data_IF_206977723956
#
_entry.id   IF_206977723956
#
_cell.length_a   1.000
_cell.length_b   1.000
_cell.length_c   1.000
_cell.angle_alpha   90.00
_cell.angle_beta   90.00
_cell.angle_gamma   90.00
#
_symmetry.space_group_name_H-M   'P 1'
#
loop_
_entity.id
_entity.type
_entity.pdbx_description
1 polymer ?
#
# COMPACT_ATOMS: atom_id res chain seq x y z
N UNK A 1 10.58 2.30 -8.44
CA UNK A 1 12.15 2.13 -7.09
C UNK A 1 11.73 3.61 -6.42
N UNK A 2 11.53 4.70 -6.90
CA UNK A 2 11.33 6.54 -6.73
C UNK A 2 10.29 6.10 -5.52
N UNK A 3 9.29 5.50 -5.91
CA UNK A 3 8.04 6.03 -4.60
C UNK A 3 8.12 5.27 -3.73
N UNK A 4 8.50 4.07 -3.05
CA UNK A 4 9.06 3.04 -2.05
C UNK A 4 10.17 3.98 -1.09
N UNK A 5 11.44 4.53 -1.85
CA UNK A 5 12.50 5.07 -1.45
C UNK A 5 11.89 6.60 -0.51
N UNK A 6 10.81 7.29 -1.70
CA UNK A 6 10.53 8.52 -1.08
C UNK A 6 9.03 8.29 0.33
N UNK A 7 8.33 6.86 0.59
CA UNK A 7 7.76 6.98 1.33
C UNK A 7 8.57 6.67 2.68
N UNK A 8 9.94 6.42 2.38
CA UNK A 8 10.61 5.78 3.87
C UNK A 8 11.24 7.44 4.23
N UNK A 9 11.80 8.54 2.82
CA UNK A 9 12.27 9.51 3.40
C UNK A 9 11.40 10.61 3.70
N UNK A 10 9.57 10.30 3.61
CA UNK A 10 8.44 11.33 4.03
C UNK A 10 8.26 10.88 5.00
N UNK A 11 8.57 9.14 5.75
CA UNK A 11 8.10 9.21 7.12
C UNK A 11 7.07 8.82 7.10
N UNK A 12 6.36 8.19 6.40
CA UNK A 12 5.45 7.49 6.03
C UNK A 12 5.18 6.28 7.05
N UNK A 13 3.84 5.83 7.74
CA UNK A 13 3.93 5.15 8.56
C UNK A 13 3.54 3.28 8.29
N UNK A 14 2.97 3.78 6.91
CA UNK A 14 2.83 2.44 6.27
C UNK A 14 2.39 2.29 5.37
N UNK A 15 3.19 1.48 4.43
CA UNK A 15 3.18 1.66 3.05
C UNK A 15 2.46 0.16 2.41
N UNK A 16 1.14 0.03 1.72
CA UNK A 16 0.67 -1.05 1.14
C UNK A 16 1.04 -0.72 -0.26
N UNK A 17 1.50 -2.41 -1.32
CA UNK A 17 1.25 -2.67 -2.11
C UNK A 17 0.60 -3.38 -2.93
N UNK A 18 -0.09 -3.56 -3.89
CA UNK A 18 -0.48 -4.35 -4.43
C UNK A 18 -0.66 -4.88 -5.98
N UNK A 19 -0.51 -5.96 -6.70
CA UNK A 19 0.09 -7.04 -7.66
C UNK A 19 1.74 -7.20 -7.94
N UNK A 20 1.35 -7.78 -9.22
CA UNK A 20 3.02 -8.39 -8.82
C UNK A 20 4.11 -7.42 -9.38
N UNK A 21 4.03 -6.21 -9.90
CA UNK A 21 4.88 -5.63 -10.05
C UNK A 21 4.79 -4.20 -9.35
N UNK A 22 4.30 -4.25 -8.27
CA UNK A 22 4.24 -3.24 -6.93
C UNK A 22 5.43 -3.80 -6.41
N UNK A 23 5.46 -5.26 -6.66
CA UNK A 23 7.07 -5.67 -5.07
C UNK A 23 8.24 -4.52 -4.99
N UNK A 24 8.57 -4.77 -6.44
CA UNK A 24 9.45 -3.54 -6.35
C UNK A 24 9.85 -2.17 -5.82
N UNK A 25 8.52 -1.64 -5.51
CA UNK A 25 8.00 -0.42 -4.18
C UNK A 25 8.24 -0.63 -3.32
N UNK A 26 8.02 -2.06 -2.31
CA UNK A 26 8.36 -2.38 -1.51
C UNK A 26 9.42 -2.77 -0.89
N UNK A 27 9.89 -3.35 -1.69
CA UNK A 27 12.01 -3.60 -1.92
C UNK A 27 12.48 -2.31 -1.54
N UNK A 28 12.01 -1.75 -2.80
CA UNK A 28 12.86 -0.15 -2.22
C UNK A 28 12.52 0.85 -0.96
N UNK A 29 11.21 0.32 -0.50
CA UNK A 29 10.91 1.29 0.91
C UNK A 29 11.74 0.41 2.26
N UNK A 30 11.73 -1.22 2.25
CA UNK A 30 12.59 -1.74 2.98
C UNK A 30 14.30 -1.34 3.06
N UNK A 31 14.51 -1.34 1.74
CA UNK A 31 16.08 -0.90 1.06
C UNK A 31 15.95 0.60 1.83
N UNK A 32 15.34 1.63 1.63
CA UNK A 32 15.33 3.04 2.42
C UNK A 32 14.83 3.31 3.64
N UNK A 33 15.36 1.85 4.43
CA UNK A 33 15.03 1.82 5.81
C UNK A 33 13.51 2.05 6.32
N UNK A 34 12.36 1.45 5.69
CA UNK A 34 11.18 1.35 6.47
C UNK A 34 11.20 0.02 7.12
N UNK A 35 10.26 0.11 8.52
CA UNK A 35 10.35 -1.33 9.09
C UNK A 35 9.47 -2.50 8.71
N UNK A 36 10.25 -3.65 8.51
CA UNK A 36 9.88 -4.67 7.71
C UNK A 36 7.99 -4.70 8.14
N UNK A 37 7.02 -4.66 9.19
CA UNK A 37 6.42 -4.70 9.54
C UNK A 37 5.32 -3.51 9.09
N UNK A 38 5.97 -2.17 8.47
CA UNK A 38 5.15 -1.18 7.95
C UNK A 38 5.19 -1.09 6.57
N UNK A 39 5.78 -2.43 5.97
CA UNK A 39 5.68 -2.59 4.36
C UNK A 39 4.48 -3.83 4.01
N UNK A 40 3.54 -3.93 3.60
CA UNK A 40 2.62 -5.04 2.97
C UNK A 40 2.61 -4.77 1.51
N UNK A 41 2.85 -6.01 1.11
CA UNK A 41 2.93 -6.26 -0.30
C UNK A 41 1.80 -7.79 -0.89
N UNK A 42 0.66 -7.17 -1.33
CA UNK A 42 -0.45 -8.48 -1.89
C UNK A 42 0.11 -8.46 -3.28
N UNK A 43 -0.60 -9.78 -3.81
CA UNK A 43 -0.73 -10.01 -4.56
C UNK A 43 -2.21 -10.28 -5.25
N UNK A 44 -3.10 -10.75 -4.42
CA UNK A 44 -4.39 -10.52 -4.31
C UNK A 44 -5.42 -9.36 -3.66
N UNK A 45 -6.49 -9.09 -4.53
CA UNK A 45 -7.00 -7.76 -3.88
C UNK A 45 -8.10 -7.67 -2.54
N UNK A 46 -8.39 -8.97 -2.58
CA UNK A 46 -8.94 -9.63 -1.49
C UNK A 46 -8.42 -9.49 -0.13
N UNK A 47 -7.17 -10.11 0.05
CA UNK A 47 -6.45 -10.01 0.46
C UNK A 47 -6.09 -9.04 1.05
N UNK A 48 -5.97 -7.79 0.32
CA UNK A 48 -5.23 -6.53 0.69
C UNK A 48 -6.43 -6.11 1.13
N UNK A 49 -7.52 -6.04 0.93
CA UNK A 49 -8.82 -5.10 1.26
C UNK A 49 -9.21 -5.79 2.77
N UNK A 50 -8.94 -7.01 2.77
CA UNK A 50 -8.92 -7.92 4.35
C UNK A 50 -8.19 -7.06 5.43
N UNK A 51 -6.92 -6.79 4.69
CA UNK A 51 -6.08 -5.98 5.44
C UNK A 51 -6.10 -4.95 6.16
N UNK A 52 -6.52 -4.04 5.27
CA UNK A 52 -7.08 -2.68 5.12
C UNK A 52 -8.30 -2.59 6.13
N UNK A 53 -8.95 -3.47 5.89
CA UNK A 53 -10.23 -3.13 6.86
C UNK A 53 -10.25 -3.57 8.73
N UNK A 54 -9.18 -4.59 8.77
CA UNK A 54 -8.43 -4.60 9.82
C UNK A 54 -7.41 -3.91 10.65
N UNK A 55 -6.76 -2.94 9.55
CA UNK A 55 -5.31 -2.23 10.23
C UNK A 55 -5.56 -1.14 10.01
N UNK A 56 -6.52 -0.52 9.46
CA UNK A 56 -6.83 1.45 8.91
C UNK A 56 -8.08 1.48 9.62
N UNK A 57 -7.93 2.82 10.17
CA UNK A 57 -8.73 3.28 10.83
C UNK A 57 -9.35 5.05 10.46
N UNK A 58 -10.29 4.69 10.69
CA UNK A 58 -11.09 6.26 10.55
C UNK A 58 -10.34 7.60 10.89
N UNK A 59 -9.25 7.50 11.31
CA UNK A 59 -8.75 8.42 11.51
C UNK A 59 -7.31 8.76 10.80
N UNK A 60 -7.26 7.48 10.42
CA UNK A 60 -5.71 7.67 9.65
C UNK A 60 -5.80 8.63 7.62
N UNK A 61 -5.03 8.98 7.55
CA UNK A 61 -4.89 9.76 6.52
C UNK A 61 -4.25 8.42 5.50
N UNK A 62 -5.14 8.50 4.40
CA UNK A 62 -4.89 7.30 3.36
C UNK A 62 -4.44 7.83 1.79
N UNK A 63 -3.62 7.73 1.18
CA UNK A 63 -3.27 8.10 -0.37
C UNK A 63 -3.53 7.02 -0.78
N UNK A 64 -4.55 6.80 -2.12
CA UNK A 64 -4.68 6.11 -2.95
C UNK A 64 -3.79 6.71 -4.21
N UNK A 65 -3.17 5.71 -4.75
CA UNK A 65 -2.47 6.19 -6.19
C UNK A 65 -2.45 4.33 -6.75
N UNK A 66 -2.75 4.32 -8.02
CA UNK A 66 -2.58 3.41 -9.26
C UNK A 66 -2.88 4.47 -10.45
N UNK A 67 -2.53 3.41 -11.69
CA UNK A 67 -2.78 3.38 -12.96
C UNK A 67 -4.34 3.42 -13.14
N UNK A 68 -4.77 3.73 -14.52
CA UNK A 68 -6.42 3.39 -14.97
C UNK A 68 -6.99 2.27 -14.81
N UNK A 69 -5.52 1.06 -15.40
CA UNK A 69 -6.26 -0.12 -15.49
C UNK A 69 -6.10 -0.73 -14.34
N UNK A 70 -5.73 -0.40 -13.00
CA UNK A 70 -6.12 -1.47 -11.89
C UNK A 70 -7.61 -0.72 -11.39
N UNK A 71 -8.54 0.11 -11.66
CA UNK A 71 -9.46 0.16 -11.32
C UNK A 71 -9.44 0.05 -9.67
N UNK A 72 -8.85 1.26 -9.09
CA UNK A 72 -8.81 1.37 -7.84
C UNK A 72 -10.04 2.08 -7.11
N UNK A 73 -10.97 2.36 -8.00
CA UNK A 73 -12.18 2.87 -7.39
C UNK A 73 -12.96 1.89 -7.01
N UNK A 74 -13.34 0.31 -7.85
CA UNK A 74 -13.71 -0.88 -7.21
C UNK A 74 -13.04 -1.60 -5.80
N UNK A 75 -12.30 -1.30 -5.44
CA UNK A 75 -10.94 -1.43 -3.94
C UNK A 75 -11.50 -0.99 -3.37
N UNK A 76 -11.42 0.94 -3.50
CA UNK A 76 -12.24 1.78 -2.68
C UNK A 76 -13.62 1.72 -2.17
N UNK A 77 -14.35 1.36 -3.17
CA UNK A 77 -15.79 1.01 -2.65
C UNK A 77 -15.86 -0.40 -1.64
N UNK A 78 -15.14 -1.40 -2.55
CA UNK A 78 -15.07 -2.32 -1.24
C UNK A 78 -14.47 -2.30 0.02
N UNK A 79 -13.23 -1.50 -0.29
CA UNK A 79 -12.65 -1.18 1.55
C UNK A 79 -13.96 -0.52 2.22
N UNK A 80 -14.46 0.59 2.27
CA UNK A 80 -15.31 1.21 2.29
C UNK A 80 -17.27 0.89 2.71
N UNK A 81 -17.30 -0.19 2.37
CA UNK A 81 -18.45 -0.59 2.38
C UNK A 81 -18.20 -1.90 4.08
#
# INVERSE_FOLDING_TARGET
MKVGKMAAELGIDVLVALGERSAHIASAALEAGMEQEAVKHFLDRDECVTWLKKHVSKRDIVLFKASRGMQLETLLEEWMS
#
